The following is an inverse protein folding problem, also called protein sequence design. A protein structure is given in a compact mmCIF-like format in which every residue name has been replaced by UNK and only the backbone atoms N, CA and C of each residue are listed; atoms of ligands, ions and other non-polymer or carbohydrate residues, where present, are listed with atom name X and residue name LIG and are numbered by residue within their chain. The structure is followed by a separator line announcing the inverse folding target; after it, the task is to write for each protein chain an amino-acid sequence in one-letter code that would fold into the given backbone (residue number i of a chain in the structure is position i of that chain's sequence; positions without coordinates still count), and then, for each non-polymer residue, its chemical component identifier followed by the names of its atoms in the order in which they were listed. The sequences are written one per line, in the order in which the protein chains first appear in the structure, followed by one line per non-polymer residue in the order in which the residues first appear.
data_IF_253174605617
#
_entry.id   IF_253174605617
#
_cell.length_a   1.000
_cell.length_b   1.000
_cell.length_c   1.000
_cell.angle_alpha   90.00
_cell.angle_beta   90.00
_cell.angle_gamma   90.00
#
_symmetry.space_group_name_H-M   'P 1'
#
loop_
_entity.id
_entity.type
_entity.pdbx_description
1 polymer ?
#
# COMPACT_ATOMS: atom_id res chain seq x y z
N UNK A 1 -12.08 9.44 -24.34
CA UNK A 1 -13.07 9.29 -23.63
C UNK A 1 -14.32 10.23 -23.70
N UNK A 2 -15.46 9.92 -25.04
CA UNK A 2 -16.59 10.72 -25.18
C UNK A 2 -17.98 10.33 -24.00
N UNK A 3 -18.14 11.27 -23.33
CA UNK A 3 -19.19 10.98 -22.39
C UNK A 3 -18.84 10.52 -20.78
N UNK A 4 -17.47 11.01 -20.63
CA UNK A 4 -17.25 10.58 -18.86
C UNK A 4 -16.95 12.40 -18.49
N UNK A 5 -17.55 12.13 -17.49
CA UNK A 5 -17.37 13.36 -16.65
C UNK A 5 -16.73 13.28 -15.55
N UNK A 6 -15.44 14.80 -15.74
CA UNK A 6 -14.81 14.47 -15.06
C UNK A 6 -15.32 14.52 -12.82
N UNK A 7 -14.29 14.06 -12.38
CA UNK A 7 -14.51 13.87 -11.03
C UNK A 7 -14.73 15.35 -10.21
N UNK A 8 -15.28 15.57 -9.07
CA UNK A 8 -15.31 16.83 -8.30
C UNK A 8 -13.72 16.93 -7.89
N UNK A 9 -13.20 18.15 -7.97
CA UNK A 9 -11.93 18.29 -6.65
C UNK A 9 -12.38 17.77 -5.36
N UNK A 10 -11.54 16.93 -5.28
CA UNK A 10 -11.30 16.11 -3.63
C UNK A 10 -10.26 16.66 -2.60
N UNK A 11 -9.16 17.06 -3.12
CA UNK A 11 -7.81 17.60 -2.87
C UNK A 11 -7.61 18.86 -3.22
N UNK A 12 -6.67 19.48 -2.35
CA UNK A 12 -5.68 20.68 -2.49
C UNK A 12 -4.49 20.21 -3.68
N UNK A 13 -4.43 21.44 -4.88
CA UNK A 13 -3.14 20.68 -5.43
C UNK A 13 -1.80 21.08 -4.45
N UNK A 14 -0.92 19.99 -4.72
CA UNK A 14 0.20 19.50 -4.50
C UNK A 14 1.04 21.08 -4.41
N UNK A 15 1.64 21.28 -3.55
CA UNK A 15 2.93 22.21 -3.70
C UNK A 15 4.19 21.52 -4.59
N UNK A 16 4.15 20.45 -5.25
CA UNK A 16 5.53 19.72 -5.02
C UNK A 16 5.88 18.98 -3.86
N UNK A 17 6.63 18.01 -4.23
CA UNK A 17 6.81 16.67 -3.26
C UNK A 17 7.86 17.10 -2.64
N UNK A 18 8.89 17.62 -3.08
CA UNK A 18 10.16 18.34 -2.68
C UNK A 18 10.01 19.43 -1.49
N UNK A 19 8.90 20.15 -2.04
CA UNK A 19 9.04 21.84 -1.06
C UNK A 19 7.89 21.04 -0.18
N UNK A 20 6.84 20.36 -0.21
CA UNK A 20 5.93 19.93 0.81
C UNK A 20 6.59 19.00 1.77
N UNK A 21 7.59 18.19 1.88
CA UNK A 21 8.31 17.49 2.63
C UNK A 21 9.26 18.33 3.27
N UNK A 22 10.11 19.24 2.58
CA UNK A 22 10.72 20.31 3.64
C UNK A 22 9.70 21.41 4.78
N UNK A 23 9.23 21.56 4.16
CA UNK A 23 8.13 22.76 4.72
C UNK A 23 7.38 21.78 5.85
N UNK A 24 7.07 20.44 5.50
CA UNK A 24 6.48 19.30 7.02
C UNK A 24 7.48 19.17 7.83
N UNK A 25 9.19 18.95 7.00
CA UNK A 25 9.82 19.12 8.34
C UNK A 25 10.08 20.45 9.55
N UNK A 26 10.08 21.71 8.95
CA UNK A 26 10.19 23.03 9.54
C UNK A 26 9.38 22.74 10.59
N UNK A 27 7.87 22.77 10.17
CA UNK A 27 6.83 22.42 11.04
C UNK A 27 6.29 21.55 12.03
N UNK A 28 6.94 20.78 11.90
CA UNK A 28 7.11 19.18 12.50
C UNK A 28 5.70 18.53 12.23
N UNK A 29 5.17 18.99 10.76
CA UNK A 29 3.67 18.13 10.43
C UNK A 29 3.98 17.17 9.35
N UNK A 30 2.81 16.33 9.50
CA UNK A 30 3.09 14.98 8.91
C UNK A 30 2.67 15.63 7.13
N UNK A 31 3.87 14.92 6.16
CA UNK A 31 2.91 15.27 5.08
C UNK A 31 2.12 14.50 4.04
N UNK A 32 1.30 14.92 2.93
CA UNK A 32 0.49 14.45 2.52
C UNK A 32 0.63 13.03 1.97
N UNK A 33 1.77 12.67 1.16
CA UNK A 33 2.03 11.20 0.72
C UNK A 33 2.67 10.82 2.26
N UNK A 34 2.71 10.02 3.12
CA UNK A 34 3.10 9.25 4.46
C UNK A 34 3.24 8.06 4.24
N UNK A 35 3.93 6.78 5.06
CA UNK A 35 4.06 5.59 5.43
C UNK A 35 2.58 5.00 5.02
N UNK A 36 1.81 5.93 6.35
CA UNK A 36 0.49 5.33 6.94
C UNK A 36 -0.45 5.56 5.85
N UNK A 37 -0.64 6.72 5.05
CA UNK A 37 -1.38 6.32 3.57
C UNK A 37 -0.96 5.71 2.49
N UNK A 38 0.41 5.42 2.38
CA UNK A 38 0.75 4.90 1.47
C UNK A 38 0.70 3.25 1.37
N UNK A 39 0.86 2.54 2.32
CA UNK A 39 0.86 1.06 2.80
C UNK A 39 -0.51 0.97 2.41
N UNK A 40 -1.78 1.86 2.23
CA UNK A 40 -3.36 1.20 1.95
C UNK A 40 -3.06 0.91 0.47
N UNK A 41 -2.31 1.91 -0.20
CA UNK A 41 -1.70 1.77 -2.03
C UNK A 41 -1.01 0.67 -1.70
N UNK A 42 0.16 0.27 -1.47
CA UNK A 42 0.81 -0.53 -1.92
C UNK A 42 0.52 -2.29 -1.35
N UNK A 43 -0.51 -2.23 -0.42
CA UNK A 43 -1.05 -3.44 -0.56
C UNK A 43 -1.76 -4.08 -1.48
N UNK A 44 -2.60 -3.52 -1.68
CA UNK A 44 -3.23 -3.85 -3.46
C UNK A 44 -2.81 -4.19 -4.26
N UNK A 45 -1.38 -3.38 -4.52
CA UNK A 45 -0.45 -3.32 -5.49
C UNK A 45 0.24 -5.47 -5.50
N UNK A 46 0.87 -5.43 -3.67
CA UNK A 46 1.47 -6.82 -3.64
C UNK A 46 0.24 -7.93 -4.05
N UNK A 47 -1.08 -7.68 -3.40
CA UNK A 47 -2.02 -8.50 -3.69
C UNK A 47 -2.21 -8.56 -4.91
N UNK A 48 -2.37 -7.82 -6.06
CA UNK A 48 -2.08 -8.28 -7.41
C UNK A 48 -1.21 -8.66 -7.97
N UNK A 49 0.07 -8.20 -7.91
CA UNK A 49 0.91 -9.33 -8.14
C UNK A 49 0.88 -10.78 -8.08
N UNK A 50 0.72 -10.88 -6.85
CA UNK A 50 0.34 -12.31 -5.59
C UNK A 50 -0.69 -13.47 -6.65
N UNK A 51 -1.75 -12.41 -6.48
CA UNK A 51 -2.62 -12.77 -8.09
C UNK A 51 -2.16 -13.41 -9.10
N UNK A 52 -1.60 -12.22 -9.62
CA UNK A 52 -1.12 -12.78 -10.66
C UNK A 52 -0.33 -14.06 -10.86
N UNK A 53 0.59 -14.21 -9.73
CA UNK A 53 1.23 -15.54 -9.70
C UNK A 53 0.75 -16.87 -9.28
N UNK A 54 0.05 -16.77 -8.63
CA UNK A 54 -1.27 -17.81 -7.89
C UNK A 54 -2.08 -18.31 -9.10
N UNK A 55 -2.09 -17.36 -10.34
CA UNK A 55 -3.51 -17.21 -11.23
C UNK A 55 -4.69 -17.62 -10.63
N UNK A 56 -5.41 -16.68 -9.84
CA UNK A 56 -6.61 -16.80 -9.10
C UNK A 56 -6.90 -15.39 -8.41
N UNK A 57 -7.87 -15.12 -8.23
CA UNK A 57 -8.86 -13.97 -7.14
C UNK A 57 -8.22 -14.06 -6.10
N UNK A 58 -7.70 -13.23 -5.16
CA UNK A 58 -7.44 -13.27 -3.62
C UNK A 58 -8.31 -12.66 -3.01
N UNK A 59 -9.16 -13.07 -2.09
CA UNK A 59 -10.29 -12.39 -0.89
C UNK A 59 -9.19 -11.87 0.14
N UNK A 60 -9.39 -10.03 0.52
CA UNK A 60 -8.51 -9.36 1.47
C UNK A 60 -9.16 -8.70 2.45
N UNK A 61 -9.48 -9.06 3.62
CA UNK A 61 -10.36 -8.25 4.31
C UNK A 61 -9.49 -7.06 5.13
N UNK A 62 -9.60 -5.97 4.19
CA UNK A 62 -9.00 -4.49 4.99
C UNK A 62 -9.01 -4.19 6.43
N UNK A 63 -10.26 -4.64 7.03
CA UNK A 63 -10.20 -4.26 8.74
C UNK A 63 -9.14 -5.12 9.53
N UNK A 64 -8.95 -6.13 8.94
CA UNK A 64 -8.09 -7.08 9.65
C UNK A 64 -6.43 -7.22 8.71
N UNK A 65 -6.53 -6.76 7.89
CA UNK A 65 -4.86 -6.35 7.20
C UNK A 65 -5.11 -7.58 6.54
N UNK A 66 -5.61 -9.06 6.45
CA UNK A 66 -5.42 -10.21 6.22
C UNK A 66 -6.18 -11.29 4.66
N UNK A 67 -5.41 -11.88 4.09
CA UNK A 67 -5.91 -12.73 2.87
C UNK A 67 -6.96 -13.76 3.93
N UNK A 68 -7.97 -13.57 3.17
CA UNK A 68 -9.75 -14.94 4.17
C UNK A 68 -9.34 -15.86 2.95
N UNK A 69 -9.30 -17.25 3.65
CA UNK A 69 -9.95 -18.23 3.39
C UNK A 69 -8.49 -19.42 1.96
N UNK A 70 -7.65 -18.50 2.53
CA UNK A 70 -6.34 -18.95 1.30
C UNK A 70 -5.26 -19.08 2.01
N UNK A 71 -4.27 -19.98 2.40
CA UNK A 71 -3.40 -20.21 3.00
C UNK A 71 -2.49 -20.10 2.74
N UNK A 72 -2.07 -20.56 1.33
CA UNK A 72 -1.02 -20.62 0.20
C UNK A 72 -0.65 -19.19 -0.02
N UNK A 73 -1.73 -18.80 -0.09
CA UNK A 73 -1.53 -17.28 -0.52
C UNK A 73 -1.13 -16.25 1.00
N UNK A 74 -1.62 -16.56 2.05
CA UNK A 74 -1.17 -16.06 3.03
C UNK A 74 0.20 -16.41 3.84
N UNK A 75 0.98 -17.69 3.53
CA UNK A 75 2.22 -17.80 3.66
C UNK A 75 3.02 -17.18 2.69
N UNK A 76 2.25 -17.22 1.21
CA UNK A 76 3.20 -16.27 0.03
C UNK A 76 3.54 -15.06 0.56
N UNK A 77 2.59 -14.55 1.05
CA UNK A 77 2.36 -13.08 1.39
C UNK A 77 3.82 -12.36 2.03
N UNK A 78 4.57 -13.27 2.64
CA UNK A 78 5.73 -13.72 3.81
C UNK A 78 6.99 -13.49 3.38
N UNK A 79 7.37 -11.89 2.82
CA UNK A 79 8.78 -12.07 2.45
C UNK A 79 9.70 -12.69 2.86
N UNK A 80 10.95 -13.25 1.91
CA UNK A 80 12.20 -14.33 2.23
C UNK A 80 13.27 -12.78 1.85
N UNK A 81 13.67 -12.86 3.59
CA UNK A 81 15.15 -11.75 3.69
C UNK A 81 15.99 -12.36 2.78
N UNK A 82 16.98 -11.85 2.65
CA UNK A 82 18.42 -11.82 2.27
C UNK A 82 19.20 -12.29 3.34
N UNK A 83 19.71 -13.51 3.57
CA UNK A 83 20.68 -13.68 4.61
C UNK A 83 21.81 -12.26 4.87
N UNK A 84 22.49 -12.11 5.79
CA UNK A 84 21.65 -13.00 7.28
C UNK A 84 20.72 -11.99 8.10
N UNK A 85 19.73 -11.76 7.40
CA UNK A 85 18.85 -11.22 7.90
C UNK A 85 17.27 -12.14 7.72
N UNK A 86 16.36 -12.03 8.84
CA UNK A 86 15.15 -12.69 8.65
C UNK A 86 14.10 -11.84 9.34
N UNK A 87 12.51 -12.15 8.46
CA UNK A 87 11.59 -11.44 8.16
C UNK A 87 11.27 -11.55 9.99
N UNK A 88 10.54 -10.15 10.62
CA UNK A 88 10.54 -10.62 12.26
C UNK A 88 9.11 -10.87 11.90
N UNK A 89 8.78 -12.54 12.55
CA UNK A 89 7.83 -13.19 12.57
C UNK A 89 6.43 -12.99 13.57
N UNK A 90 7.25 -12.13 14.34
CA UNK A 90 6.39 -11.07 15.76
C UNK A 90 5.02 -10.37 14.87
N UNK A 91 5.31 -10.16 13.86
CA UNK A 91 4.50 -8.54 13.10
C UNK A 91 2.90 -9.73 12.05
N UNK A 92 3.12 -11.24 12.29
CA UNK A 92 2.07 -11.72 11.71
C UNK A 92 0.63 -11.55 12.22
#
# INVERSE_FOLDING_TARGET
MKGMVTPPVSIVPSPGHELEWLECIKSRKQPSCNADYHVKIDVPMALSTLSLKLGRSLRFDPLREAIIGDNEASELAIPEYRAPWKFAKEYL
#
